data_IF_057817636394
#
_entry.id   IF_057817636394
#
_cell.length_a   1.000
_cell.length_b   1.000
_cell.length_c   1.000
_cell.angle_alpha   90.00
_cell.angle_beta   90.00
_cell.angle_gamma   90.00
#
_symmetry.space_group_name_H-M   'P 1'
#
loop_
_entity.id
_entity.type
_entity.pdbx_description
1 polymer ?
#
# COMPACT_ATOMS: atom_id res chain seq x y z
N UNK A 1 1.56 19.15 -5.90
CA UNK A 1 2.31 19.49 -5.66
C UNK A 1 2.40 21.39 -5.63
N UNK A 2 1.11 21.44 -6.53
CA UNK A 2 0.85 23.46 -6.26
C UNK A 2 0.12 23.96 -5.18
N UNK A 3 0.52 22.88 -3.36
CA UNK A 3 0.11 23.84 -2.65
C UNK A 3 -1.89 23.19 -2.36
N UNK A 4 -2.28 22.46 -3.55
CA UNK A 4 -4.16 22.53 -3.08
C UNK A 4 -3.99 21.41 -1.89
N UNK A 5 -3.34 20.72 -1.96
CA UNK A 5 -3.64 19.53 -0.86
C UNK A 5 -2.46 18.94 0.33
N UNK A 6 -2.39 19.61 1.53
CA UNK A 6 -1.77 19.43 2.52
C UNK A 6 -1.03 18.45 2.83
N UNK A 7 -1.83 17.61 2.48
CA UNK A 7 -1.61 15.93 2.91
C UNK A 7 -2.29 14.81 2.57
N UNK A 8 -2.22 13.70 2.11
CA UNK A 8 -2.88 12.65 1.84
C UNK A 8 -2.87 11.56 3.04
N UNK A 9 -3.63 10.86 2.73
CA UNK A 9 -3.19 9.68 3.69
C UNK A 9 -3.66 8.34 2.42
N UNK A 10 -2.26 7.85 2.73
CA UNK A 10 -2.04 6.35 1.74
C UNK A 10 -2.57 5.03 2.71
N UNK A 11 -3.53 4.26 1.49
CA UNK A 11 -3.66 2.97 2.36
C UNK A 11 -3.05 1.78 1.60
N UNK A 12 -2.15 2.20 0.40
CA UNK A 12 -1.90 1.33 -0.20
C UNK A 12 -2.53 0.21 -1.31
N UNK A 13 -3.72 0.73 -2.20
CA UNK A 13 -4.61 0.31 -2.70
C UNK A 13 -3.91 -1.41 -3.02
N UNK A 14 -2.62 -0.54 -4.30
CA UNK A 14 -1.89 -1.76 -5.12
C UNK A 14 -1.46 -3.20 -4.16
N UNK A 15 -0.97 -2.58 -2.86
CA UNK A 15 -0.55 -3.84 -2.14
C UNK A 15 -1.34 -4.51 -1.48
N UNK A 16 -2.41 -4.21 -1.08
CA UNK A 16 -4.07 -4.70 -1.05
C UNK A 16 -4.04 -5.85 -1.57
N UNK A 17 -4.38 -5.07 -3.38
CA UNK A 17 -4.98 -6.33 -4.49
C UNK A 17 -3.41 -7.39 -4.54
N UNK A 18 -2.44 -6.70 -4.51
CA UNK A 18 -1.17 -8.23 -4.85
C UNK A 18 -1.40 -8.92 -3.51
N UNK A 19 -1.75 -8.83 -2.16
CA UNK A 19 -1.35 -9.63 -0.83
C UNK A 19 -2.72 -10.15 -1.03
N UNK A 20 -3.56 -10.08 -1.70
CA UNK A 20 -4.98 -10.72 -1.29
C UNK A 20 -4.92 -11.81 -2.59
N UNK A 21 -3.82 -12.12 -3.59
CA UNK A 21 -3.99 -13.28 -4.53
C UNK A 21 -2.72 -13.67 -3.69
N UNK A 22 -1.80 -12.90 -3.36
CA UNK A 22 -0.19 -14.12 -2.68
C UNK A 22 -0.49 -14.59 -1.63
N UNK A 23 -1.47 -14.23 -0.67
CA UNK A 23 -1.97 -14.62 0.65
C UNK A 23 -2.34 -16.02 0.00
N UNK A 24 -2.92 -16.14 -0.64
CA UNK A 24 -3.91 -17.29 -1.23
C UNK A 24 -2.62 -18.27 -1.83
N UNK A 25 -1.98 -17.55 -2.96
CA UNK A 25 -0.84 -18.80 -2.90
C UNK A 25 -0.05 -19.31 -2.17
N UNK A 26 0.57 -18.37 -1.21
CA UNK A 26 1.37 -18.42 -0.23
C UNK A 26 0.58 -20.08 0.73
N UNK A 27 -0.35 -19.84 1.15
CA UNK A 27 -1.66 -20.65 1.83
C UNK A 27 -1.46 -21.78 0.64
N UNK A 28 -1.82 -22.13 -0.09
CA UNK A 28 -1.84 -23.39 -1.00
C UNK A 28 -0.84 -24.07 -1.02
N UNK A 29 0.37 -22.96 -1.52
CA UNK A 29 1.63 -24.16 -1.60
C UNK A 29 2.66 -24.21 -0.51
N UNK A 30 2.88 -23.69 0.60
CA UNK A 30 3.18 -24.30 1.43
C UNK A 30 2.72 -23.90 3.18
N UNK A 31 0.95 -23.54 3.28
CA UNK A 31 0.99 -23.27 4.13
C UNK A 31 1.10 -22.16 5.10
N UNK A 32 1.58 -21.01 4.64
CA UNK A 32 1.97 -19.82 5.22
C UNK A 32 0.93 -19.15 5.57
N UNK A 33 1.18 -18.37 6.44
CA UNK A 33 -0.33 -17.19 6.80
C UNK A 33 0.80 -15.92 7.41
N UNK A 34 -0.13 -15.32 6.82
CA UNK A 34 0.56 -13.52 6.98
C UNK A 34 0.03 -12.66 8.53
N UNK A 35 0.05 -11.89 8.64
CA UNK A 35 -0.74 -11.28 9.90
C UNK A 35 -0.57 -11.94 11.44
N UNK A 36 -0.04 -13.17 11.11
CA UNK A 36 -0.07 -13.96 12.76
C UNK A 36 -1.91 -14.08 13.38
N UNK A 37 -2.69 -13.81 12.97
CA UNK A 37 -4.05 -14.46 13.35
C UNK A 37 -4.82 -12.82 13.18
N UNK A 38 -3.90 -11.47 12.71
CA UNK A 38 -4.13 -10.59 12.99
C UNK A 38 -4.23 -9.76 11.23
N UNK A 39 -4.57 -8.33 11.14
CA UNK A 39 -5.15 -7.81 9.93
C UNK A 39 -3.39 -7.29 8.94
N UNK A 40 -3.13 -7.81 8.20
CA UNK A 40 -2.26 -7.04 8.02
C UNK A 40 -2.47 -5.70 7.08
N UNK A 41 -1.75 -4.76 8.08
CA UNK A 41 -1.92 -3.33 7.85
C UNK A 41 -1.32 -2.72 6.75
N UNK A 42 -1.58 -2.15 5.59
CA UNK A 42 -1.42 -1.32 4.49
C UNK A 42 -1.44 0.12 4.54
N UNK A 43 -1.65 0.31 5.61
CA UNK A 43 -1.88 2.04 6.00
C UNK A 43 -2.70 2.53 7.42
N UNK A 44 -2.52 3.51 7.79
CA UNK A 44 -2.70 4.67 7.32
C UNK A 44 -0.95 5.33 6.90
N UNK A 45 -0.63 5.39 5.63
CA UNK A 45 0.87 6.61 5.38
C UNK A 45 0.05 7.86 5.41
N UNK A 46 1.10 8.65 6.37
CA UNK A 46 0.43 9.82 5.81
C UNK A 46 2.10 10.48 4.63
N UNK A 47 0.90 11.16 3.48
CA UNK A 47 2.13 12.01 2.38
C UNK A 47 1.80 13.25 2.47
N UNK A 48 2.87 13.68 2.55
CA UNK A 48 3.11 15.46 2.89
C UNK A 48 4.06 15.90 1.90
N UNK A 49 4.80 17.19 1.61
CA UNK A 49 5.69 17.85 0.87
C UNK A 49 7.10 17.36 1.20
N UNK A 50 6.88 16.84 2.79
CA UNK A 50 8.55 16.41 2.87
C UNK A 50 8.47 14.91 2.24
N UNK A 51 7.57 14.31 2.31
CA UNK A 51 7.51 13.08 1.24
C UNK A 51 7.09 12.54 -0.04
N UNK A 52 6.11 13.14 -0.53
CA UNK A 52 5.66 13.02 -1.67
C UNK A 52 6.49 12.89 -2.88
N UNK A 53 7.75 13.18 -2.95
CA UNK A 53 8.84 12.98 -4.17
C UNK A 53 8.96 11.64 -4.27
N UNK A 54 8.64 10.85 -3.03
CA UNK A 54 9.04 9.47 -3.17
C UNK A 54 8.23 8.70 -3.59
N UNK A 55 6.99 8.87 -3.83
CA UNK A 55 5.67 8.20 -4.33
C UNK A 55 5.34 8.84 -5.81
N UNK A 56 5.19 10.11 -6.46
CA UNK A 56 4.33 11.15 -7.13
C UNK A 56 4.32 10.17 -8.19
N UNK A 57 5.28 9.49 -8.71
CA UNK A 57 5.80 9.12 -10.15
C UNK A 57 5.10 7.44 -10.43
N UNK A 58 4.74 6.39 -9.05
CA UNK A 58 3.92 5.78 -9.24
C UNK A 58 2.47 6.39 -9.08
N UNK A 59 2.17 7.05 -8.53
CA UNK A 59 1.00 7.55 -8.39
C UNK A 59 0.49 8.09 -9.80
N UNK A 60 1.56 8.77 -10.28
CA UNK A 60 0.91 9.02 -11.77
C UNK A 60 0.77 8.22 -12.73
N UNK A 61 1.51 6.89 -12.73
CA UNK A 61 1.59 5.78 -13.29
C UNK A 61 0.34 4.83 -12.85
N UNK A 62 -0.37 5.57 -11.90
CA UNK A 62 -1.95 4.40 -11.49
C UNK A 62 -1.19 3.18 -10.38
N UNK A 63 0.00 3.06 -10.25
CA UNK A 63 0.20 2.02 -9.26
C UNK A 63 0.68 2.19 -8.17
N UNK A 64 -0.24 3.10 -6.87
CA UNK A 64 -0.20 3.54 -5.95
C UNK A 64 -1.78 3.98 -5.72
#
# INVERSE_FOLDING_TARGET
>A
KNGMIEWAIDQQPFLQGYLAVDSLWLYFTNKNVIGGGQSTLTGPSCIDETNINSVADLAEAGTR
#
